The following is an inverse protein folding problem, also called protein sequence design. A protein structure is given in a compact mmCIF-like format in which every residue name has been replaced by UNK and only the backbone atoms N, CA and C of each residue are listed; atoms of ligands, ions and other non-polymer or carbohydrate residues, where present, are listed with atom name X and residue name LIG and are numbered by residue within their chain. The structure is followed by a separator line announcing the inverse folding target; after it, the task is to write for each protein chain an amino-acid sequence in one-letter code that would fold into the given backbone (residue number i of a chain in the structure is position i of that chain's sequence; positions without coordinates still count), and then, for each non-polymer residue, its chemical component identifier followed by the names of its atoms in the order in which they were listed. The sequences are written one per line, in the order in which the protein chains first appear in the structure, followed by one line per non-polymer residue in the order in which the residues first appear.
data_IF_170162389350
#
_entry.id   IF_170162389350
#
_cell.length_a   1.000
_cell.length_b   1.000
_cell.length_c   1.000
_cell.angle_alpha   90.00
_cell.angle_beta   90.00
_cell.angle_gamma   90.00
#
_symmetry.space_group_name_H-M   'P 1'
#
loop_
_entity.id
_entity.type
_entity.pdbx_description
1 polymer ?
#
# COMPACT_ATOMS: atom_id res chain seq x y z
N UNK A 1 -26.65 -18.90 -6.13
CA UNK A 1 -25.00 -19.39 -5.83
C UNK A 1 -24.19 -18.41 -4.92
N UNK A 2 -24.70 -18.29 -3.39
CA UNK A 2 -23.61 -17.91 -2.34
C UNK A 2 -22.27 -17.92 -2.84
N UNK A 3 -21.55 -17.18 -2.99
CA UNK A 3 -19.86 -17.16 -3.09
C UNK A 3 -19.12 -17.03 -2.27
N UNK A 4 -18.56 -17.95 -1.65
CA UNK A 4 -18.07 -18.44 -0.93
C UNK A 4 -16.69 -18.10 -1.53
N UNK A 5 -16.13 -17.05 -2.01
CA UNK A 5 -14.54 -16.76 -2.39
C UNK A 5 -14.16 -16.22 -1.08
N UNK A 6 -12.97 -16.77 -1.27
CA UNK A 6 -11.99 -16.05 0.11
C UNK A 6 -12.11 -14.89 0.17
N UNK A 7 -11.84 -13.73 1.24
CA UNK A 7 -12.43 -12.14 1.08
C UNK A 7 -10.71 -12.18 1.59
N UNK A 8 -9.68 -13.05 1.57
CA UNK A 8 -8.58 -12.52 1.90
C UNK A 8 -7.11 -12.02 0.61
N UNK A 9 -7.63 -10.84 0.63
CA UNK A 9 -7.21 -9.82 -0.18
C UNK A 9 -5.64 -9.75 0.36
N UNK A 10 -4.53 -9.89 -0.54
CA UNK A 10 -3.25 -9.70 0.22
C UNK A 10 -2.42 -8.80 -0.34
N UNK A 11 -1.64 -7.56 -0.02
CA UNK A 11 -0.69 -6.70 -0.40
C UNK A 11 0.27 -7.72 -1.28
N UNK A 12 0.82 -8.89 -0.45
CA UNK A 12 1.88 -9.44 -1.06
C UNK A 12 1.54 -9.81 -2.60
N UNK A 13 0.17 -9.44 -3.67
CA UNK A 13 0.06 -9.85 -4.80
C UNK A 13 0.51 -8.93 -5.86
N UNK A 14 1.18 -7.72 -5.37
CA UNK A 14 1.48 -6.83 -6.46
C UNK A 14 2.80 -5.67 -5.88
N UNK A 15 3.95 -5.81 -6.60
CA UNK A 15 5.06 -5.20 -6.38
C UNK A 15 4.58 -3.89 -5.79
N UNK A 16 3.79 -2.90 -6.03
CA UNK A 16 3.98 -1.65 -5.71
C UNK A 16 3.11 -1.41 -4.31
N UNK A 17 2.48 -2.64 -3.96
CA UNK A 17 1.97 -3.30 -2.73
C UNK A 17 2.84 -2.58 -1.37
N UNK A 18 4.39 -2.73 -1.55
CA UNK A 18 5.38 -3.05 -0.50
C UNK A 18 4.94 -1.25 -0.03
N UNK A 19 4.40 -0.55 -0.31
CA UNK A 19 4.15 1.09 -0.21
C UNK A 19 3.14 1.03 1.06
N UNK A 20 2.28 0.25 1.12
CA UNK A 20 1.31 -0.30 2.20
C UNK A 20 1.60 -1.32 3.05
N UNK A 21 2.65 -2.37 3.12
CA UNK A 21 2.80 -3.30 4.17
C UNK A 21 3.67 -2.25 4.74
N UNK A 22 4.92 -1.18 4.27
CA UNK A 22 5.50 -0.43 4.57
C UNK A 22 4.54 1.03 5.74
N UNK A 23 3.67 1.52 4.73
CA UNK A 23 3.01 2.06 5.70
C UNK A 23 1.97 1.61 7.05
N UNK A 24 1.78 0.49 6.54
CA UNK A 24 1.30 -0.31 8.05
C UNK A 24 2.27 -0.52 9.28
N UNK A 25 3.69 -0.71 8.62
CA UNK A 25 4.70 -0.80 10.20
C UNK A 25 4.80 0.54 10.76
N UNK A 26 5.01 1.65 9.68
CA UNK A 26 5.21 2.31 10.06
C UNK A 26 4.28 3.51 10.51
N UNK A 27 2.77 3.32 10.50
CA UNK A 27 1.64 3.72 11.14
C UNK A 27 1.89 2.83 12.80
N UNK A 28 1.85 1.40 12.89
CA UNK A 28 2.58 0.87 14.20
C UNK A 28 3.58 1.09 14.75
N UNK A 29 4.42 1.90 14.27
CA UNK A 29 5.82 2.55 14.75
C UNK A 29 5.35 3.82 15.11
N UNK A 30 4.58 4.88 14.84
CA UNK A 30 3.89 5.97 15.34
C UNK A 30 3.21 5.53 16.78
N UNK A 31 2.01 4.69 16.20
CA UNK A 31 1.34 4.53 17.79
C UNK A 31 2.18 3.89 18.89
N UNK A 32 3.37 3.11 18.50
CA UNK A 32 4.22 2.03 19.79
C UNK A 32 4.68 3.83 20.64
N UNK A 33 5.48 4.20 19.01
CA UNK A 33 6.12 5.65 19.96
C UNK A 33 5.46 6.56 20.72
N UNK A 34 4.41 7.20 20.30
CA UNK A 34 3.27 7.89 21.12
C UNK A 34 3.10 7.10 22.28
N UNK A 35 2.77 6.12 22.53
CA UNK A 35 2.04 5.15 23.61
C UNK A 35 3.32 5.43 24.80
N UNK A 36 4.65 5.23 23.92
CA UNK A 36 5.86 5.06 24.74
C UNK A 36 6.16 6.47 25.76
N UNK A 37 5.94 7.28 24.55
CA UNK A 37 6.51 8.64 25.01
C UNK A 37 5.12 9.79 26.43
N UNK A 38 4.26 8.91 26.12
CA UNK A 38 3.01 8.74 27.00
C UNK A 38 2.80 8.44 28.30
N UNK A 39 4.36 7.07 28.27
CA UNK A 39 4.05 5.95 29.37
C UNK A 39 5.08 6.57 29.93
N UNK A 40 5.37 5.70 31.02
CA UNK A 40 6.68 5.57 32.06
C UNK A 40 8.43 5.82 31.23
N UNK A 41 8.55 7.09 31.91
CA UNK A 41 10.08 7.53 31.36
C UNK A 41 10.90 6.86 31.84
N UNK A 42 11.65 6.16 31.09
CA UNK A 42 12.84 5.22 31.52
C UNK A 42 14.05 5.80 31.23
N UNK A 43 15.26 6.28 31.90
CA UNK A 43 16.64 6.50 32.20
C UNK A 43 17.10 5.66 30.87
N UNK A 44 18.16 5.62 29.92
CA UNK A 44 19.38 5.02 29.13
C UNK A 44 20.00 6.14 29.14
N UNK A 45 20.96 5.42 30.21
CA UNK A 45 22.09 6.26 30.51
C UNK A 45 21.74 8.14 30.49
N UNK A 46 21.96 9.12 29.89
CA UNK A 46 21.64 10.11 30.05
C UNK A 46 20.88 10.81 29.54
N UNK A 47 19.83 10.22 28.39
CA UNK A 47 19.34 9.86 27.61
C UNK A 47 17.41 9.46 28.20
N UNK A 48 16.31 10.09 28.21
CA UNK A 48 15.28 9.85 28.39
C UNK A 48 14.39 9.33 26.99
N UNK A 49 13.98 8.00 28.42
CA UNK A 49 13.34 6.94 26.77
C UNK A 49 12.32 7.67 25.80
N UNK A 50 11.46 8.66 26.47
CA UNK A 50 10.64 9.52 25.41
C UNK A 50 11.38 10.19 24.28
N UNK A 51 12.58 10.86 25.19
CA UNK A 51 13.28 11.56 23.54
C UNK A 51 14.05 10.56 22.62
N UNK A 52 14.17 9.62 23.00
CA UNK A 52 14.24 8.17 21.82
C UNK A 52 13.56 8.45 21.07
N UNK A 53 12.13 7.46 21.91
CA UNK A 53 10.59 7.57 20.70
C UNK A 53 10.15 8.76 20.46
N UNK A 54 10.88 10.10 20.78
CA UNK A 54 10.34 11.34 19.83
C UNK A 54 11.02 11.28 18.58
N UNK A 55 12.48 10.79 18.41
CA UNK A 55 13.57 11.13 17.31
C UNK A 55 12.78 10.25 16.47
N UNK A 56 12.55 8.58 16.76
CA UNK A 56 11.77 7.66 15.84
C UNK A 56 10.64 7.70 15.65
N UNK A 57 9.74 8.83 16.22
CA UNK A 57 8.27 9.16 15.84
C UNK A 57 8.39 10.21 14.71
N UNK A 58 9.25 11.45 14.52
CA UNK A 58 9.68 11.82 13.63
C UNK A 58 10.08 11.13 12.13
N UNK A 59 10.81 10.07 12.79
CA UNK A 59 11.48 9.29 11.28
C UNK A 59 10.11 8.75 10.41
N UNK A 60 9.36 7.97 11.56
CA UNK A 60 8.47 6.94 11.13
C UNK A 60 7.05 7.96 10.34
N UNK A 61 6.94 9.00 10.91
CA UNK A 61 5.94 10.05 10.19
C UNK A 61 6.79 10.48 8.88
N UNK A 62 7.80 10.78 8.39
CA UNK A 62 8.53 11.41 7.51
C UNK A 62 8.44 10.08 6.40
N UNK A 63 8.41 9.06 6.58
CA UNK A 63 8.48 7.73 6.07
C UNK A 63 7.46 7.69 5.14
N UNK A 64 6.44 7.96 6.05
CA UNK A 64 4.49 7.58 5.43
C UNK A 64 4.65 8.39 3.89
N UNK A 65 5.25 9.22 3.65
CA UNK A 65 5.40 10.12 2.71
C UNK A 65 6.33 9.64 1.90
N UNK A 66 7.03 8.80 1.85
CA UNK A 66 7.78 8.05 0.80
C UNK A 66 7.26 6.59 0.16
N UNK A 67 6.09 6.18 1.23
CA UNK A 67 5.10 5.44 1.04
C UNK A 67 4.32 6.30 -0.17
N UNK A 68 3.31 7.18 0.04
CA UNK A 68 2.42 7.98 -0.49
C UNK A 68 2.95 7.91 -2.29
N UNK A 69 4.78 8.79 -1.87
CA UNK A 69 5.29 8.50 -3.26
C UNK A 69 5.78 7.39 -4.34
N UNK A 70 5.55 6.33 -3.55
CA UNK A 70 6.10 4.96 -4.09
C UNK A 70 4.44 4.92 -4.66
N UNK A 71 3.64 4.79 -4.20
CA UNK A 71 1.93 4.52 -4.58
C UNK A 71 1.46 5.25 -5.44
N UNK A 72 2.10 6.90 -5.43
CA UNK A 72 1.81 7.68 -6.72
C UNK A 72 2.56 7.34 -7.70
N UNK A 73 3.47 6.66 -7.74
CA UNK A 73 4.32 6.30 -9.13
C UNK A 73 3.47 5.16 -9.38
N UNK A 74 3.61 4.41 -8.75
CA UNK A 74 2.34 2.91 -9.41
C UNK A 74 1.05 3.38 -9.48
N UNK A 75 0.29 4.24 -9.55
CA UNK A 75 -0.95 4.88 -9.48
C UNK A 75 -0.74 5.72 -11.45
N UNK A 76 0.83 6.38 -11.75
CA UNK A 76 0.53 6.82 -13.17
C UNK A 76 1.24 6.13 -13.74
N UNK A 77 2.11 5.02 -14.03
CA UNK A 77 2.84 3.87 -14.59
C UNK A 77 1.43 3.02 -14.82
N UNK A 78 0.01 3.02 -13.97
CA UNK A 78 -0.74 2.19 -14.43
C UNK A 78 -1.74 2.51 -15.22
N UNK A 79 -1.96 3.41 -14.93
CA UNK A 79 -2.87 4.75 -15.82
C UNK A 79 -4.17 4.33 -14.89
N UNK A 80 -4.42 4.60 -13.62
CA UNK A 80 -5.24 4.66 -12.67
C UNK A 80 -5.86 6.03 -12.86
N UNK A 81 -7.12 5.97 -12.96
CA UNK A 81 -8.15 6.99 -12.87
C UNK A 81 -7.52 8.35 -11.38
N UNK A 82 -7.08 8.98 -12.62
CA UNK A 82 -6.84 10.98 -12.18
C UNK A 82 -7.48 10.82 -10.39
N UNK A 83 -9.22 10.29 -10.34
CA UNK A 83 -9.40 10.77 -9.53
C UNK A 83 -8.86 10.04 -7.97
N UNK A 84 -8.12 8.88 -8.25
CA UNK A 84 -7.49 8.02 -7.20
C UNK A 84 -6.03 8.63 -6.56
N UNK A 85 -5.67 9.40 -7.64
CA UNK A 85 -4.46 10.14 -7.46
C UNK A 85 -4.78 11.39 -6.84
N UNK A 86 -5.28 12.31 -6.85
CA UNK A 86 -5.95 13.59 -6.55
C UNK A 86 -6.49 13.34 -4.93
N UNK A 87 -7.33 12.14 -4.44
CA UNK A 87 -7.33 11.35 -3.19
C UNK A 87 -6.53 11.23 -2.25
N UNK A 88 -5.46 11.05 -2.98
CA UNK A 88 -3.97 10.49 -2.13
C UNK A 88 -3.31 11.93 -1.96
N UNK A 89 -3.17 12.68 -2.93
CA UNK A 89 -2.40 14.14 -2.90
C UNK A 89 -3.10 15.05 -1.73
N UNK A 90 -4.70 14.69 -1.97
CA UNK A 90 -5.47 15.61 -0.78
C UNK A 90 -5.41 14.90 0.29
N UNK A 91 -5.36 13.54 0.56
CA UNK A 91 -5.02 13.19 2.19
C UNK A 91 -3.36 13.14 2.14
N UNK A 92 -2.33 13.13 1.60
CA UNK A 92 -0.75 13.94 1.90
C UNK A 92 -0.93 15.37 2.05
N UNK A 93 -1.86 15.99 1.84
CA UNK A 93 -2.13 17.34 2.17
C UNK A 93 -2.54 17.94 4.09
N UNK A 94 -3.57 16.55 3.50
CA UNK A 94 -4.25 17.01 5.14
C UNK A 94 -3.29 16.33 6.13
N UNK A 95 -2.48 15.32 5.81
CA UNK A 95 -1.39 14.90 6.66
C UNK A 95 -0.30 16.23 7.03
N UNK A 96 0.15 16.82 5.85
CA UNK A 96 1.12 17.98 6.00
C UNK A 96 0.38 18.99 6.94
N UNK A 97 -0.65 19.10 6.30
CA UNK A 97 -1.34 20.45 7.64
C UNK A 97 -1.72 19.97 8.84
N UNK A 98 -1.98 18.83 9.42
CA UNK A 98 -1.72 17.91 10.83
C UNK A 98 -0.36 18.20 11.84
N UNK A 99 0.78 18.19 11.06
CA UNK A 99 1.69 18.31 11.32
C UNK A 99 2.56 19.22 10.71
N UNK A 100 1.93 20.60 11.15
CA UNK A 100 3.02 21.68 10.55
C UNK A 100 3.98 21.68 10.82
N UNK A 101 5.49 22.06 10.07
CA UNK A 101 7.06 22.04 10.39
C UNK A 101 7.66 20.30 10.10
N UNK A 102 6.82 19.20 9.84
CA UNK A 102 7.29 17.63 10.05
C UNK A 102 8.91 17.51 9.59
N UNK A 103 8.53 18.22 8.31
CA UNK A 103 9.54 18.42 7.34
C UNK A 103 11.12 18.86 7.67
N UNK A 104 10.86 20.05 8.61
CA UNK A 104 12.29 20.76 9.21
C UNK A 104 12.74 20.06 10.51
N UNK A 105 11.20 19.86 11.35
CA UNK A 105 11.95 18.65 12.55
C UNK A 105 12.50 17.75 11.38
N UNK A 106 12.03 16.95 11.07
CA UNK A 106 12.93 15.93 10.25
C UNK A 106 14.35 16.19 9.77
N UNK A 107 14.13 17.29 8.53
CA UNK A 107 15.69 17.68 8.33
C UNK A 107 16.81 17.65 9.42
N UNK A 108 16.58 18.74 10.35
CA UNK A 108 17.39 18.94 11.27
C UNK A 108 17.89 17.42 11.96
N UNK A 109 17.08 16.99 12.27
CA UNK A 109 17.10 15.17 12.36
C UNK A 109 18.03 14.58 11.66
N UNK A 110 18.06 14.09 10.33
CA UNK A 110 18.57 13.67 9.49
C UNK A 110 19.80 14.19 8.48
N UNK A 111 19.60 15.26 8.98
CA UNK A 111 20.59 16.06 8.11
C UNK A 111 21.81 16.95 9.08
N UNK A 112 21.69 16.81 10.22
CA UNK A 112 22.31 17.67 11.56
C UNK A 112 23.56 18.05 10.84
N UNK A 113 24.51 17.60 10.25
CA UNK A 113 25.73 18.38 9.84
C UNK A 113 25.63 19.09 9.20
N UNK A 114 24.71 19.67 8.06
CA UNK A 114 24.16 20.91 7.08
C UNK A 114 23.53 21.39 7.70
N UNK A 115 22.70 21.29 8.58
CA UNK A 115 21.55 21.82 9.53
C UNK A 115 22.24 22.88 10.38
N UNK A 116 23.23 22.01 11.13
CA UNK A 116 23.74 22.56 11.83
C UNK A 116 24.84 23.85 11.89
N UNK A 117 24.84 24.04 10.56
CA UNK A 117 26.49 24.81 9.84
C UNK A 117 25.25 25.63 9.01
N UNK A 118 23.86 25.73 9.01
CA UNK A 118 23.05 26.57 7.94
C UNK A 118 23.53 26.53 6.37
N UNK A 119 24.46 25.10 6.49
CA UNK A 119 24.04 24.53 4.74
C UNK A 119 23.11 23.95 3.88
N UNK A 120 23.21 23.79 2.76
CA UNK A 120 21.98 22.91 2.43
C UNK A 120 21.20 23.86 1.94
N UNK A 121 19.30 23.46 2.25
CA UNK A 121 18.51 24.00 1.97
C UNK A 121 17.49 24.18 3.22
N UNK A 122 17.26 25.64 2.94
CA UNK A 122 15.85 25.10 4.36
C UNK A 122 15.72 27.11 4.74
N UNK A 123 14.94 27.09 5.97
CA UNK A 123 15.46 28.25 7.14
C UNK A 123 15.98 28.94 7.96
N UNK A 124 17.01 28.09 7.87
CA UNK A 124 18.05 28.15 8.24
C UNK A 124 19.79 28.91 7.89
N UNK A 125 19.22 28.08 6.28
CA UNK A 125 20.46 28.72 5.37
C UNK A 125 20.12 30.01 5.41
N UNK A 126 18.49 30.68 5.31
CA UNK A 126 18.23 31.88 5.30
C UNK A 126 18.99 32.50 6.22
N UNK A 127 18.50 32.16 7.62
CA UNK A 127 18.80 32.69 8.61
C UNK A 127 20.53 33.42 8.44
N UNK A 128 21.20 32.01 8.10
CA UNK A 128 22.71 32.54 7.92
C UNK A 128 22.94 33.50 7.24
N UNK A 129 22.34 34.21 5.95
CA UNK A 129 22.69 34.92 5.28
C UNK A 129 22.39 36.42 5.93
N UNK A 130 21.96 36.35 6.81
CA UNK A 130 22.03 37.91 7.74
C UNK A 130 22.61 37.70 9.24
N UNK A 131 22.98 36.33 9.76
CA UNK A 131 22.95 36.10 11.22
C UNK A 131 24.75 35.44 11.11
N UNK A 132 25.23 35.65 12.19
CA UNK A 132 26.24 34.89 12.78
C UNK A 132 26.32 33.12 12.60
N UNK A 133 27.04 32.16 12.23
CA UNK A 133 26.83 31.30 12.45
C UNK A 133 26.48 30.47 13.84
N UNK A 134 27.30 31.03 14.53
CA UNK A 134 27.31 30.62 16.43
C UNK A 134 25.51 30.80 16.33
N UNK A 135 24.77 31.96 15.89
CA UNK A 135 23.43 32.09 16.48
C UNK A 135 22.37 31.31 15.47
N UNK A 136 22.96 31.16 14.31
CA UNK A 136 21.81 30.29 13.80
C UNK A 136 22.35 28.97 13.97
N UNK A 137 23.49 28.23 14.75
CA UNK A 137 23.86 26.93 15.58
C UNK A 137 22.72 26.90 16.29
N UNK A 138 22.53 28.13 17.68
CA UNK A 138 22.17 28.52 18.78
C UNK A 138 20.46 27.94 19.15
N UNK A 139 20.03 28.58 17.32
CA UNK A 139 18.74 28.66 17.12
C UNK A 139 17.72 27.38 16.61
N UNK A 140 18.47 27.03 16.15
CA UNK A 140 18.32 25.84 15.03
C UNK A 140 18.86 24.25 15.31
N UNK A 141 20.01 24.43 16.59
CA UNK A 141 20.47 23.12 16.97
C UNK A 141 19.61 21.98 18.06
N UNK A 142 18.46 22.18 18.81
CA UNK A 142 18.15 21.60 19.70
C UNK A 142 16.31 21.06 19.42
N UNK A 143 16.77 19.71 19.57
CA UNK A 143 15.98 18.48 19.45
C UNK A 143 15.52 18.53 21.13
N UNK A 144 14.05 18.84 20.97
CA UNK A 144 13.35 18.20 22.27
C UNK A 144 11.70 17.70 22.39
N UNK A 145 11.33 16.61 23.35
CA UNK A 145 9.90 16.50 23.49
C UNK A 145 9.67 17.47 24.44
N UNK A 146 8.48 17.85 24.95
CA UNK A 146 8.01 18.16 26.06
C UNK A 146 6.30 17.50 26.27
N UNK A 147 6.57 16.57 27.47
CA UNK A 147 5.48 16.18 27.54
C UNK A 147 4.42 17.06 28.63
N UNK A 148 4.50 18.03 28.32
CA UNK A 148 3.71 19.10 29.08
C UNK A 148 2.92 19.80 28.25
N UNK A 149 3.59 20.23 26.95
CA UNK A 149 2.81 20.62 25.88
C UNK A 149 2.45 19.86 24.89
N UNK A 150 3.00 18.23 25.24
CA UNK A 150 2.83 17.36 23.88
C UNK A 150 3.16 17.42 22.17
N UNK A 151 4.50 18.32 22.68
CA UNK A 151 5.23 18.93 21.70
C UNK A 151 6.27 18.48 21.28
N UNK A 152 7.02 18.43 19.93
CA UNK A 152 8.30 17.94 19.89
C UNK A 152 9.19 18.97 19.02
N UNK A 153 9.90 19.33 19.32
CA UNK A 153 10.36 20.54 18.72
C UNK A 153 12.10 20.87 17.76
N UNK A 154 12.02 20.85 16.83
CA UNK A 154 13.55 21.26 16.14
C UNK A 154 13.94 22.44 16.21
N UNK A 155 14.50 22.92 17.10
CA UNK A 155 14.66 24.52 16.85
C UNK A 155 13.62 25.74 16.86
N UNK A 156 13.43 26.76 16.06
CA UNK A 156 11.96 27.48 16.09
C UNK A 156 10.97 26.20 15.61
N UNK A 157 10.74 25.28 14.78
CA UNK A 157 9.80 23.97 14.46
C UNK A 157 9.43 22.97 15.67
N UNK A 158 7.92 23.03 15.37
CA UNK A 158 7.17 22.54 16.59
C UNK A 158 6.46 21.82 15.76
N UNK A 159 6.08 20.33 16.44
CA UNK A 159 4.80 19.61 15.91
C UNK A 159 3.98 18.83 17.38
N UNK A 160 3.05 18.83 16.90
CA UNK A 160 1.99 18.03 18.21
C UNK A 160 2.24 16.82 18.07
N UNK A 161 2.39 16.03 18.90
CA UNK A 161 2.53 14.52 19.02
C UNK A 161 1.10 13.87 19.38
N UNK A 162 -0.13 14.76 19.93
CA UNK A 162 -1.27 14.10 20.15
C UNK A 162 -1.86 14.13 18.86
N UNK A 163 -1.26 15.14 17.63
CA UNK A 163 -1.77 14.44 15.79
C UNK A 163 -1.25 13.65 15.06
N UNK A 164 -0.24 12.73 16.24
CA UNK A 164 0.25 12.07 14.82
C UNK A 164 0.01 10.73 14.59
N UNK A 165 -0.69 10.39 15.44
CA UNK A 165 -1.68 8.60 15.81
C UNK A 165 -2.60 8.83 14.49
N UNK A 166 -3.59 9.81 14.61
CA UNK A 166 -4.63 9.99 13.16
C UNK A 166 -4.25 10.65 12.25
N UNK A 167 -3.52 11.37 12.24
CA UNK A 167 -2.74 11.93 10.85
C UNK A 167 -2.32 10.67 10.09
N UNK A 168 -1.12 9.76 10.96
CA UNK A 168 -0.73 8.61 10.69
C UNK A 168 -1.75 7.51 9.58
N UNK A 169 -3.05 7.30 10.89
CA UNK A 169 -4.01 6.47 10.40
C UNK A 169 -4.73 6.88 8.86
N UNK A 170 -5.00 8.29 9.03
CA UNK A 170 -6.00 8.41 7.76
C UNK A 170 -4.90 8.54 6.61
N UNK A 171 -3.47 9.16 6.82
CA UNK A 171 -2.49 8.70 5.47
C UNK A 171 -2.67 7.38 4.86
N UNK A 172 -2.63 6.05 6.00
CA UNK A 172 -2.33 4.66 5.51
C UNK A 172 -3.80 4.13 4.92
N UNK A 173 -4.80 4.81 5.85
CA UNK A 173 -5.99 4.74 4.91
C UNK A 173 -6.47 4.96 3.30
N UNK A 174 -6.00 6.19 3.00
CA UNK A 174 -5.67 6.76 1.74
C UNK A 174 -4.78 5.64 1.05
N UNK A 175 -3.74 5.65 1.49
CA UNK A 175 -2.33 4.83 0.66
C UNK A 175 -2.95 3.05 0.52
N UNK A 176 -3.87 2.90 1.53
CA UNK A 176 -4.35 1.45 1.49
C UNK A 176 -5.79 1.62 0.07
N UNK A 177 -6.54 2.64 0.37
CA UNK A 177 -7.18 2.55 -1.17
C UNK A 177 -7.15 3.16 -2.38
N UNK A 178 -5.82 3.80 -2.60
CA UNK A 178 -4.89 3.88 -3.58
C UNK A 178 -4.44 2.40 -4.13
N UNK A 179 -3.66 1.53 -3.57
CA UNK A 179 -3.13 0.16 -3.66
C UNK A 179 -4.13 -0.52 -3.83
N UNK A 180 -5.44 -0.64 -3.37
CA UNK A 180 -6.48 -1.30 -3.84
C UNK A 180 -7.24 -0.90 -5.28
N UNK A 181 -7.02 0.46 -5.61
CA UNK A 181 -7.57 0.86 -6.99
C UNK A 181 -6.52 0.21 -7.79
N UNK A 182 -5.35 0.12 -7.67
CA UNK A 182 -3.91 -0.37 -8.20
C UNK A 182 -4.78 -1.70 -8.63
N UNK A 183 -5.01 -2.68 -7.74
CA UNK A 183 -5.06 -4.59 -7.67
C UNK A 183 -6.31 -4.41 -8.82
N UNK A 184 -7.79 -3.68 -8.24
CA UNK A 184 -9.11 -3.53 -9.03
C UNK A 184 -8.64 -3.35 -10.79
N UNK A 185 -7.73 -2.57 -10.53
CA UNK A 185 -7.63 -1.98 -12.19
C UNK A 185 -6.99 -3.44 -13.39
N UNK A 186 -5.67 -3.36 -12.54
CA UNK A 186 -4.67 -4.95 -12.71
C UNK A 186 -5.88 -6.17 -12.78
N UNK A 187 -6.79 -6.21 -12.00
CA UNK A 187 -7.77 -7.59 -12.23
C UNK A 187 -8.87 -7.16 -13.02
N UNK A 188 -9.47 -5.94 -13.35
CA UNK A 188 -9.96 -5.86 -14.34
C UNK A 188 -9.54 -6.03 -16.62
N UNK A 189 -8.16 -6.04 -15.95
CA UNK A 189 -7.18 -6.57 -17.34
C UNK A 189 -6.75 -7.66 -17.60
N UNK A 190 -6.35 -8.48 -16.20
CA UNK A 190 -6.66 -10.24 -16.74
C UNK A 190 -7.96 -10.38 -16.54
N UNK A 191 -9.07 -10.06 -16.28
CA UNK A 191 -10.58 -10.32 -16.41
C UNK A 191 -10.62 -10.64 -17.97
N UNK A 192 -10.79 -9.39 -18.46
CA UNK A 192 -10.39 -8.79 -20.07
C UNK A 192 -9.47 -10.15 -20.85
N UNK A 193 -8.61 -10.08 -20.74
CA UNK A 193 -7.88 -11.10 -21.46
C UNK A 193 -7.70 -12.30 -21.25
N UNK A 194 -8.82 -12.75 -20.00
CA UNK A 194 -9.00 -14.11 -19.88
C UNK A 194 -10.40 -14.12 -20.99
N UNK A 195 -11.34 -13.08 -20.96
CA UNK A 195 -12.46 -13.22 -21.42
C UNK A 195 -12.18 -13.39 -23.16
N UNK A 196 -11.24 -12.81 -23.79
CA UNK A 196 -10.64 -12.10 -24.85
C UNK A 196 -10.18 -13.51 -25.42
N UNK A 197 -9.18 -13.81 -24.53
CA UNK A 197 -8.93 -15.74 -24.91
C UNK A 197 -9.77 -16.63 -25.08
N UNK A 198 -11.06 -17.00 -24.17
CA UNK A 198 -11.66 -17.30 -24.25
C UNK A 198 -12.93 -17.65 -25.23
N UNK A 199 -12.90 -16.09 -25.83
CA UNK A 199 -13.59 -15.54 -27.19
C UNK A 199 -13.32 -15.92 -28.57
N UNK A 200 -11.47 -15.62 -28.45
CA UNK A 200 -11.02 -16.24 -29.60
C UNK A 200 -10.63 -17.67 -30.42
N UNK A 201 -11.10 -18.16 -28.88
CA UNK A 201 -11.09 -19.78 -29.14
C UNK A 201 -12.84 -20.42 -29.27
N UNK A 202 -13.20 -19.32 -29.68
CA UNK A 202 -14.75 -20.01 -29.66
C UNK A 202 -15.77 -20.67 -28.25
N UNK A 203 -15.13 -19.98 -26.94
CA UNK A 203 -15.53 -20.19 -25.97
C UNK A 203 -16.68 -19.45 -25.35
N UNK A 204 -18.05 -20.12 -25.27
CA UNK A 204 -18.54 -18.73 -24.53
C UNK A 204 -18.70 -18.74 -23.23
N UNK A 205 -18.33 -17.25 -22.63
CA UNK A 205 -18.06 -16.95 -21.27
C UNK A 205 -19.15 -15.62 -21.03
N UNK A 206 -20.45 -15.48 -21.72
CA UNK A 206 -21.20 -14.30 -21.28
C UNK A 206 -22.09 -14.27 -20.71
N UNK A 207 -21.80 -14.12 -19.30
CA UNK A 207 -22.76 -14.15 -18.01
C UNK A 207 -23.98 -13.86 -18.34
N UNK A 208 -25.12 -14.65 -17.80
CA UNK A 208 -25.22 -15.33 -17.14
C UNK A 208 -25.45 -16.72 -17.65
N UNK A 209 -25.23 -17.31 -18.85
CA UNK A 209 -25.84 -18.39 -19.72
C UNK A 209 -24.54 -19.12 -20.27
N UNK A 210 -23.45 -18.20 -20.34
CA UNK A 210 -22.36 -19.15 -21.08
C UNK A 210 -21.96 -20.16 -19.98
N UNK A 211 -21.10 -21.15 -20.44
CA UNK A 211 -20.66 -22.54 -19.95
C UNK A 211 -19.50 -22.50 -19.14
N UNK A 212 -18.97 -21.14 -19.19
CA UNK A 212 -17.93 -20.89 -18.95
C UNK A 212 -18.21 -19.28 -18.05
N UNK A 213 -18.04 -19.51 -16.79
CA UNK A 213 -17.94 -18.02 -16.07
C UNK A 213 -16.69 -17.59 -15.64
N UNK A 214 -16.19 -16.18 -16.30
CA UNK A 214 -14.98 -15.52 -15.31
C UNK A 214 -15.51 -14.43 -14.83
N UNK A 215 -15.24 -14.67 -13.42
CA UNK A 215 -15.72 -13.44 -12.67
C UNK A 215 -14.59 -12.78 -11.55
N UNK A 216 -14.72 -11.62 -11.50
CA UNK A 216 -13.93 -10.97 -9.93
C UNK A 216 -14.10 -11.26 -8.43
N UNK A 217 -13.05 -11.85 -8.04
CA UNK A 217 -13.75 -11.78 -6.52
C UNK A 217 -13.67 -10.39 -5.63
N UNK A 218 -13.54 -10.69 -4.59
CA UNK A 218 -13.83 -9.66 -3.31
C UNK A 218 -12.53 -8.96 -3.22
N UNK A 219 -11.42 -10.88 -3.11
CA UNK A 219 -10.16 -10.67 -3.01
C UNK A 219 -9.46 -9.71 -4.17
N UNK A 220 -10.11 -9.47 -5.23
CA UNK A 220 -9.62 -8.47 -6.33
C UNK A 220 -8.47 -9.96 -7.29
N UNK A 221 -9.20 -10.64 -6.94
CA UNK A 221 -8.75 -11.66 -8.21
C UNK A 221 -9.59 -12.31 -9.11
N UNK A 222 -8.84 -12.81 -10.29
CA UNK A 222 -9.87 -13.34 -11.07
C UNK A 222 -10.17 -15.04 -11.18
N UNK A 223 -11.14 -15.60 -10.84
CA UNK A 223 -11.78 -16.96 -10.61
C UNK A 223 -12.69 -17.18 -12.42
N UNK A 224 -11.94 -18.32 -12.55
CA UNK A 224 -13.02 -19.60 -13.33
C UNK A 224 -13.44 -20.62 -12.01
N UNK A 225 -14.99 -20.78 -13.49
CA UNK A 225 -15.86 -21.46 -13.13
C UNK A 225 -16.14 -22.29 -14.24
N UNK A 226 -16.91 -23.50 -14.69
CA UNK A 226 -18.21 -23.75 -15.53
C UNK A 226 -19.45 -24.12 -14.60
N UNK A 227 -20.50 -23.33 -15.67
CA UNK A 227 -21.34 -23.34 -15.56
C UNK A 227 -21.89 -24.75 -16.49
N UNK A 228 -22.25 -25.91 -15.96
CA UNK A 228 -22.51 -27.27 -16.79
C UNK A 228 -24.00 -27.33 -17.44
N UNK A 229 -24.63 -26.47 -16.73
CA UNK A 229 -26.37 -27.03 -17.02
C UNK A 229 -26.98 -26.48 -18.20
N UNK A 230 -26.06 -26.00 -18.90
CA UNK A 230 -26.20 -25.80 -20.72
C UNK A 230 -25.51 -27.03 -21.52
N UNK A 231 -24.90 -27.54 -21.11
CA UNK A 231 -23.39 -28.28 -21.60
C UNK A 231 -24.02 -29.95 -21.49
N UNK A 232 -24.00 -30.96 -22.63
CA UNK A 232 -24.42 -31.99 -22.81
C UNK A 232 -22.76 -33.21 -21.90
N UNK A 233 -23.72 -33.48 -21.16
CA UNK A 233 -22.66 -34.67 -20.15
C UNK A 233 -21.68 -35.15 -20.31
N UNK A 234 -21.63 -35.87 -21.86
CA UNK A 234 -20.49 -35.96 -22.70
C UNK A 234 -19.23 -34.84 -23.37
N UNK A 235 -19.47 -33.57 -22.82
CA UNK A 235 -19.21 -32.91 -23.60
C UNK A 235 -18.11 -31.80 -22.14
N UNK A 236 -18.61 -32.02 -21.25
CA UNK A 236 -18.45 -31.43 -19.48
C UNK A 236 -16.54 -31.66 -20.05
N UNK A 237 -15.83 -32.70 -20.13
CA UNK A 237 -14.51 -32.92 -19.57
C UNK A 237 -13.78 -32.64 -20.56
N UNK A 238 -14.41 -32.09 -22.04
CA UNK A 238 -13.97 -31.78 -23.20
C UNK A 238 -13.95 -30.39 -23.03
N UNK A 239 -14.60 -29.92 -23.00
CA UNK A 239 -15.08 -28.29 -22.58
C UNK A 239 -13.79 -27.82 -21.29
N UNK A 240 -13.68 -28.80 -19.95
CA UNK A 240 -12.77 -28.26 -19.11
C UNK A 240 -11.22 -28.59 -20.11
N UNK A 241 -11.09 -29.28 -20.67
CA UNK A 241 -9.76 -29.34 -21.48
C UNK A 241 -9.31 -28.20 -22.31
N UNK A 242 -10.44 -27.80 -22.84
CA UNK A 242 -10.26 -27.38 -23.50
C UNK A 242 -9.94 -25.46 -23.21
N UNK A 243 -10.74 -25.11 -21.76
CA UNK A 243 -10.45 -24.44 -20.77
C UNK A 243 -8.89 -23.90 -20.89
N UNK A 244 -8.49 -25.08 -19.90
CA UNK A 244 -6.92 -25.09 -19.56
C UNK A 244 -6.05 -24.75 -20.74
N UNK A 245 -6.29 -25.44 -21.80
CA UNK A 245 -5.04 -25.70 -23.00
C UNK A 245 -5.29 -23.77 -23.52
N UNK A 246 -6.44 -23.45 -23.64
CA UNK A 246 -6.53 -21.77 -23.89
C UNK A 246 -6.23 -20.65 -23.05
N UNK A 247 -6.27 -20.99 -21.77
CA UNK A 247 -5.74 -20.28 -20.72
C UNK A 247 -4.07 -20.46 -20.62
N UNK A 248 -3.45 -21.61 -21.10
CA UNK A 248 -1.81 -21.88 -21.52
C UNK A 248 -1.46 -21.67 -22.35
N UNK A 249 -2.09 -21.57 -23.61
CA UNK A 249 -1.93 -20.56 -25.00
C UNK A 249 -1.59 -18.69 -24.80
N UNK A 250 -2.52 -19.03 -23.44
CA UNK A 250 -2.98 -17.31 -23.78
C UNK A 250 -1.60 -16.68 -22.41
N UNK A 251 -1.19 -17.68 -21.80
CA UNK A 251 0.20 -17.62 -20.74
C UNK A 251 -0.29 -17.60 -19.92
N UNK A 252 -1.49 -18.03 -19.13
CA UNK A 252 -2.08 -17.54 -18.55
C UNK A 252 -1.93 -19.59 -17.51
N UNK A 253 -2.08 -19.13 -16.26
CA UNK A 253 -1.98 -19.99 -15.37
C UNK A 253 -2.98 -20.19 -14.52
N UNK A 254 -3.37 -21.52 -14.37
CA UNK A 254 -4.07 -21.96 -13.16
C UNK A 254 -3.73 -22.67 -11.80
N UNK A 255 -5.07 -22.07 -11.29
CA UNK A 255 -4.22 -22.38 -9.87
C UNK A 255 -5.71 -22.48 -8.48
N UNK A 256 -5.22 -23.59 -7.66
CA UNK A 256 -6.55 -24.08 -6.93
C UNK A 256 -5.87 -23.11 -5.48
N UNK A 257 -6.73 -22.84 -5.00
CA UNK A 257 -7.00 -22.38 -3.58
C UNK A 257 -7.17 -23.87 -2.60
N UNK A 258 -7.35 -25.00 -2.79
CA UNK A 258 -7.87 -25.99 -2.13
C UNK A 258 -6.93 -27.17 -2.37
N UNK A 259 -6.07 -27.34 -3.28
CA UNK A 259 -4.68 -27.87 -3.55
C UNK A 259 -4.09 -27.39 -4.51
N UNK A 260 -2.96 -26.83 -3.49
CA UNK A 260 -1.98 -25.72 -4.60
C UNK A 260 -1.27 -26.23 -5.27
N UNK A 261 -0.58 -27.38 -5.14
CA UNK A 261 -0.21 -28.51 -5.70
C UNK A 261 -1.35 -29.10 -7.07
N UNK A 262 -2.09 -29.09 -7.12
CA UNK A 262 -2.56 -29.82 -8.25
C UNK A 262 -2.21 -29.11 -9.40
N UNK A 263 -2.53 -30.72 -10.54
CA UNK A 263 -2.09 -30.29 -11.88
C UNK A 263 -3.33 -30.54 -13.02
N UNK A 264 -3.70 -31.10 -12.61
CA UNK A 264 -5.45 -31.91 -12.92
C UNK A 264 -6.33 -31.15 -12.67
N UNK A 265 -5.71 -29.78 -13.99
CA UNK A 265 -7.22 -28.46 -13.46
C UNK A 265 -8.42 -28.60 -14.31
N UNK A 266 -8.15 -29.48 -15.33
CA UNK A 266 -9.61 -29.71 -16.45
C UNK A 266 -10.37 -30.74 -15.45
N UNK A 267 -9.87 -31.54 -14.91
CA UNK A 267 -10.69 -32.38 -13.67
C UNK A 267 -11.22 -31.96 -12.42
N UNK A 268 -10.42 -30.53 -12.20
CA UNK A 268 -11.17 -29.75 -10.80
C UNK A 268 -12.19 -29.01 -11.53
N UNK A 269 -12.18 -28.59 -12.34
CA UNK A 269 -12.98 -27.28 -13.58
C UNK A 269 -14.38 -28.22 -13.71
N UNK A 270 -13.83 -29.46 -14.10
CA UNK A 270 -15.19 -30.59 -14.20
C UNK A 270 -15.85 -30.83 -13.12
N UNK A 271 -15.44 -30.62 -11.74
CA UNK A 271 -15.30 -30.93 -10.43
C UNK A 271 -16.38 -30.11 -9.77
N UNK A 272 -16.80 -28.96 -10.90
CA UNK A 272 -16.96 -27.72 -10.07
C UNK A 272 -16.55 -26.90 -9.45
N UNK A 273 -14.98 -26.71 -9.26
CA UNK A 273 -14.20 -25.88 -8.52
C UNK A 273 -13.84 -24.60 -9.25
N UNK A 274 -13.96 -23.92 -8.51
CA UNK A 274 -13.02 -21.89 -9.14
C UNK A 274 -11.89 -22.26 -8.78
N UNK A 275 -11.07 -22.09 -10.29
CA UNK A 275 -9.93 -21.50 -10.38
C UNK A 275 -9.08 -20.43 -10.03
N UNK A 276 -8.49 -20.19 -9.34
CA UNK A 276 -8.12 -18.65 -9.75
C UNK A 276 -7.36 -18.48 -10.97
N UNK A 277 -7.14 -17.91 -11.29
CA UNK A 277 -6.36 -17.06 -12.76
C UNK A 277 -5.16 -16.48 -12.60
N UNK A 278 -3.84 -16.24 -13.20
CA UNK A 278 -2.98 -15.69 -12.68
C UNK A 278 -2.04 -15.50 -14.19
N UNK A 279 -1.22 -14.41 -14.47
CA UNK A 279 -0.37 -14.16 -15.43
C UNK A 279 1.02 -15.41 -15.09
N UNK A 280 1.44 -16.07 -16.22
CA UNK A 280 2.82 -16.72 -16.05
C UNK A 280 3.80 -15.60 -16.04
N UNK A 281 4.28 -15.80 -14.63
CA UNK A 281 5.36 -15.28 -14.17
C UNK A 281 6.40 -15.04 -15.06
N UNK A 282 7.33 -14.36 -15.92
CA UNK A 282 8.42 -14.12 -16.81
C UNK A 282 9.87 -14.60 -16.35
#
# INVERSE_FOLDING_TARGET
MNSNLPDDWSPADNPYSIALSESSWLRATVALTVARMHGADVQVGWFSSRQIDARTLVVALRQLLAAVKLERIALTDLGVDPAVISALDDAEQVFLDALPNIKHVRDGLTHFEDWALGRGSGPQRDARKVADPRDVARDFWSFGYDPVTDSVTMGPFTISVSAAVPAANALCAAIYAATRAVDQRTTAELRDQVVQSLTDAAISCTPPQGPVLVSQGHDTRVWLSLNLSSVPDAEHMELAERVVTVMAHAGLRLTSSTFPEAQDFAARLFADEPLRVERNSP
#
